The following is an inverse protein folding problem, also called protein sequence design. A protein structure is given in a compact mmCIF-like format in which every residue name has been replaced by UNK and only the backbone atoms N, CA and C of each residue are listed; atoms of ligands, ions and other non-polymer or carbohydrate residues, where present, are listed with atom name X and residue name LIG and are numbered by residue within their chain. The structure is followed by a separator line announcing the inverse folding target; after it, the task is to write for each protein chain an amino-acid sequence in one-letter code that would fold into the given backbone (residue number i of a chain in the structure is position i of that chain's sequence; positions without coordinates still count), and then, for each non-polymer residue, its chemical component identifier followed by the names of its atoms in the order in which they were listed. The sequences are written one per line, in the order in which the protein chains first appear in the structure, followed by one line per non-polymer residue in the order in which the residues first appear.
data_IF_770555212258
#
_entry.id   IF_770555212258
#
_cell.length_a   1.000
_cell.length_b   1.000
_cell.length_c   1.000
_cell.angle_alpha   90.00
_cell.angle_beta   90.00
_cell.angle_gamma   90.00
#
_symmetry.space_group_name_H-M   'P 1'
#
loop_
_entity.id
_entity.type
_entity.pdbx_description
1 polymer ?
#
# COMPACT_ATOMS: atom_id res chain seq x y z
N UNK A 1 18.66 -28.51 6.39
CA UNK A 1 18.91 -28.11 4.93
C UNK A 1 18.16 -26.95 4.33
N UNK A 2 18.65 -25.60 4.79
CA UNK A 2 20.04 -25.22 4.60
C UNK A 2 21.17 -25.73 3.96
N UNK A 3 20.51 -25.15 2.44
CA UNK A 3 21.60 -25.06 0.90
C UNK A 3 21.74 -24.39 0.21
N UNK A 4 20.40 -23.38 0.07
CA UNK A 4 20.95 -21.78 -1.01
C UNK A 4 20.73 -20.87 -0.82
N UNK A 5 21.22 -20.16 0.21
CA UNK A 5 21.64 -18.58 0.28
C UNK A 5 23.10 -18.33 0.77
N UNK A 6 23.87 -19.46 0.51
CA UNK A 6 25.86 -19.01 0.89
C UNK A 6 26.50 -19.20 -0.65
N UNK A 7 25.68 -18.37 -1.80
CA UNK A 7 26.76 -18.92 -3.18
C UNK A 7 26.21 -17.58 -3.92
N UNK A 8 26.20 -16.22 -3.38
CA UNK A 8 25.97 -14.55 -4.11
C UNK A 8 26.60 -13.71 -3.35
N UNK A 9 27.44 -13.68 -2.11
CA UNK A 9 28.36 -12.79 -1.50
C UNK A 9 29.72 -13.17 -1.57
N UNK A 10 30.15 -14.08 -1.90
CA UNK A 10 31.47 -14.64 -2.57
C UNK A 10 31.93 -13.88 -4.68
N UNK A 11 31.19 -13.29 -4.95
CA UNK A 11 31.33 -12.79 -6.48
C UNK A 11 31.77 -10.96 -6.45
N UNK A 12 31.77 -10.40 -5.23
CA UNK A 12 31.70 -9.02 -5.42
C UNK A 12 33.50 -8.91 -4.78
N UNK A 13 34.24 -9.81 -4.11
CA UNK A 13 35.24 -9.55 -3.19
C UNK A 13 36.52 -9.54 -3.92
N UNK A 14 35.90 -10.43 -5.52
CA UNK A 14 37.38 -10.97 -6.22
C UNK A 14 37.62 -9.82 -7.18
N UNK A 15 37.04 -8.78 -7.07
CA UNK A 15 37.67 -7.77 -8.36
C UNK A 15 38.28 -6.82 -8.02
N UNK A 16 38.57 -6.69 -6.82
CA UNK A 16 39.62 -5.58 -6.21
C UNK A 16 41.09 -6.01 -5.64
N UNK A 17 41.58 -7.46 -6.18
CA UNK A 17 42.76 -7.88 -5.95
C UNK A 17 43.51 -8.23 -7.04
N UNK A 18 43.26 -7.63 -8.32
CA UNK A 18 44.44 -7.29 -9.41
C UNK A 18 44.90 -6.67 -10.72
N UNK A 19 45.03 -5.42 -9.87
CA UNK A 19 45.16 -3.80 -10.53
C UNK A 19 46.75 -3.41 -9.89
N UNK A 20 48.14 -4.52 -9.91
CA UNK A 20 49.02 -3.97 -9.08
C UNK A 20 49.88 -2.71 -10.74
N UNK A 21 49.81 -1.88 -10.03
CA UNK A 21 50.69 -0.30 -10.33
C UNK A 21 51.43 -0.22 -9.03
N UNK A 22 52.29 -0.13 -8.95
CA UNK A 22 53.44 0.49 -8.05
C UNK A 22 54.05 1.25 -8.54
N UNK A 23 54.76 2.05 -8.38
CA UNK A 23 55.90 3.22 -9.47
C UNK A 23 55.31 4.05 -10.48
N UNK A 24 54.88 5.35 -9.90
CA UNK A 24 55.84 6.26 -10.27
C UNK A 24 55.44 7.88 -9.04
N UNK A 25 56.36 8.27 -9.44
CA UNK A 25 56.35 9.75 -7.93
C UNK A 25 56.95 9.36 -6.54
N UNK A 26 58.31 8.93 -6.64
CA UNK A 26 59.07 9.78 -5.57
C UNK A 26 59.82 10.89 -6.15
N UNK A 27 59.21 12.31 -5.68
CA UNK A 27 59.77 13.08 -5.66
C UNK A 27 58.71 14.27 -5.50
N UNK A 28 58.43 15.31 -4.51
CA UNK A 28 58.15 16.60 -4.45
C UNK A 28 57.82 16.44 -2.80
N UNK A 29 58.37 15.59 -1.46
CA UNK A 29 58.29 16.35 0.04
C UNK A 29 59.50 17.62 -0.24
N UNK A 30 58.44 18.52 -0.11
CA UNK A 30 59.25 19.99 0.12
C UNK A 30 58.05 20.67 0.63
N UNK A 31 57.28 20.77 1.73
CA UNK A 31 55.97 21.91 1.68
C UNK A 31 54.83 21.32 2.68
N UNK A 32 54.32 22.06 3.33
CA UNK A 32 52.84 21.91 4.11
C UNK A 32 52.62 20.58 5.30
N UNK A 33 53.08 20.17 6.32
CA UNK A 33 52.49 19.27 7.18
C UNK A 33 51.71 19.95 8.06
N UNK A 34 50.84 21.04 7.57
CA UNK A 34 49.87 21.77 8.02
C UNK A 34 48.11 22.36 7.95
N UNK A 35 48.32 21.39 6.59
CA UNK A 35 46.72 22.51 6.22
C UNK A 35 46.04 20.77 6.41
N UNK A 36 46.23 19.52 6.46
CA UNK A 36 45.22 18.57 6.97
C UNK A 36 44.84 18.23 8.18
N UNK A 37 45.56 18.58 9.65
CA UNK A 37 44.85 18.83 10.44
C UNK A 37 43.68 19.38 11.30
N UNK A 38 43.18 20.20 10.38
CA UNK A 38 41.89 21.47 10.66
C UNK A 38 40.92 20.84 10.13
N UNK A 39 40.45 20.27 8.90
CA UNK A 39 39.73 19.66 8.58
C UNK A 39 38.73 18.98 9.44
N UNK A 40 39.74 17.99 10.04
CA UNK A 40 38.99 17.29 11.09
C UNK A 40 38.23 17.59 11.90
N UNK A 41 38.31 18.88 12.96
CA UNK A 41 38.29 19.67 14.13
C UNK A 41 37.15 20.04 13.79
N UNK A 42 36.54 20.56 12.31
CA UNK A 42 35.21 21.59 12.18
C UNK A 42 34.12 20.54 12.73
N UNK A 43 33.86 19.39 11.86
CA UNK A 43 32.74 18.96 11.95
C UNK A 43 32.43 18.02 13.24
N UNK A 44 33.63 18.10 14.60
CA UNK A 44 33.44 17.43 15.96
C UNK A 44 33.29 18.25 16.71
N UNK A 45 33.57 19.77 16.74
CA UNK A 45 32.95 20.91 17.27
C UNK A 45 31.84 21.13 17.18
N UNK A 46 31.20 21.21 15.92
CA UNK A 46 29.46 21.12 15.67
C UNK A 46 28.83 20.20 16.55
N UNK A 47 28.99 18.91 16.45
CA UNK A 47 28.71 17.99 16.38
C UNK A 47 28.65 18.07 18.76
N UNK A 48 29.34 19.05 19.10
CA UNK A 48 29.88 18.20 20.43
C UNK A 48 29.01 19.72 21.14
N UNK A 49 28.40 20.64 20.26
CA UNK A 49 27.70 21.82 20.55
C UNK A 49 26.24 21.88 21.00
N UNK A 50 25.72 21.11 20.73
CA UNK A 50 24.05 21.21 20.72
C UNK A 50 23.99 20.23 22.39
N UNK A 51 25.06 19.67 22.87
CA UNK A 51 24.73 18.82 24.11
C UNK A 51 24.90 19.54 25.31
N UNK A 52 24.30 20.39 25.56
CA UNK A 52 24.05 21.32 26.62
C UNK A 52 22.58 20.99 27.25
N UNK A 53 22.32 20.33 28.47
CA UNK A 53 21.54 19.94 29.05
C UNK A 53 20.41 20.85 29.23
N UNK A 54 19.81 20.38 28.93
CA UNK A 54 18.36 21.23 29.11
C UNK A 54 17.71 20.05 29.79
N UNK A 55 17.77 20.55 31.62
CA UNK A 55 17.03 20.52 32.33
C UNK A 55 14.87 20.48 32.19
N UNK A 56 14.48 19.31 31.54
CA UNK A 56 13.25 19.07 31.58
C UNK A 56 13.08 17.81 31.82
N UNK A 57 12.90 16.86 33.21
CA UNK A 57 12.66 16.31 33.72
C UNK A 57 11.06 16.39 33.19
N UNK A 58 11.30 15.11 32.08
CA UNK A 58 9.65 14.52 32.48
C UNK A 58 9.22 13.23 33.11
N UNK A 59 8.49 13.15 33.83
CA UNK A 59 8.31 12.07 35.06
C UNK A 59 8.56 10.70 34.35
N UNK A 60 9.40 10.10 34.47
CA UNK A 60 9.50 8.71 34.04
C UNK A 60 8.73 7.23 34.88
N UNK A 61 7.67 7.51 34.22
CA UNK A 61 6.48 6.82 34.56
C UNK A 61 6.59 5.45 34.16
N UNK A 62 6.85 4.32 35.47
CA UNK A 62 7.05 3.11 35.10
C UNK A 62 6.71 1.97 34.17
N UNK A 63 7.43 1.18 33.24
CA UNK A 63 7.18 0.50 32.54
C UNK A 63 5.58 -0.46 32.69
N UNK A 64 4.79 0.13 32.79
CA UNK A 64 3.03 -0.89 32.76
C UNK A 64 3.33 -1.61 31.26
N UNK A 65 3.34 -2.69 31.54
CA UNK A 65 2.89 -4.01 30.36
C UNK A 65 2.09 -2.79 29.75
N UNK A 66 2.55 -3.30 28.11
CA UNK A 66 1.95 -2.68 27.13
C UNK A 66 0.93 -3.69 26.62
N UNK A 67 -0.65 -3.41 27.18
CA UNK A 67 -1.78 -4.18 26.86
C UNK A 67 -1.82 -4.73 25.16
N UNK A 68 -1.75 -5.73 24.76
CA UNK A 68 -1.80 -6.04 23.21
C UNK A 68 -2.82 -5.53 22.33
N UNK A 69 -3.25 -5.52 20.98
CA UNK A 69 -3.69 -4.68 20.32
C UNK A 69 -4.97 -4.97 20.72
N UNK A 70 -5.15 -3.72 21.05
CA UNK A 70 -6.62 -3.13 21.84
C UNK A 70 -7.79 -3.24 20.37
N UNK A 71 -8.98 -4.18 20.39
CA UNK A 71 -9.66 -4.59 20.05
C UNK A 71 -10.81 -2.87 20.12
N UNK A 72 -10.97 -2.06 19.50
CA UNK A 72 -12.13 -1.25 20.03
C UNK A 72 -12.50 -1.58 20.87
N UNK A 73 -13.80 -1.01 21.67
CA UNK A 73 -14.35 -1.34 22.42
C UNK A 73 -15.66 -0.88 21.90
N UNK A 74 -16.62 -1.54 21.62
CA UNK A 74 -18.09 -1.59 20.91
C UNK A 74 -18.66 -1.99 19.80
N UNK A 75 -17.33 -3.01 18.81
CA UNK A 75 -18.06 -4.16 18.51
C UNK A 75 -17.56 -5.37 18.22
N UNK A 76 -18.64 -6.12 19.00
CA UNK A 76 -18.79 -7.66 19.04
C UNK A 76 -18.49 -7.86 17.80
N UNK A 77 -17.49 -8.11 16.88
CA UNK A 77 -17.59 -8.89 16.05
C UNK A 77 -18.33 -10.65 16.55
N UNK A 78 -19.64 -10.34 16.50
CA UNK A 78 -20.53 -12.03 16.83
C UNK A 78 -19.40 -13.07 16.11
N UNK A 79 -18.82 -14.21 16.87
CA UNK A 79 -18.66 -15.32 16.13
C UNK A 79 -19.57 -16.20 15.83
N UNK A 80 -20.50 -16.12 15.18
CA UNK A 80 -21.83 -17.04 14.54
C UNK A 80 -22.80 -16.18 13.91
N UNK A 81 -22.87 -16.75 12.85
CA UNK A 81 -23.72 -16.92 11.85
C UNK A 81 -23.52 -17.56 10.13
N UNK A 82 -22.63 -19.24 10.37
CA UNK A 82 -22.95 -19.78 9.10
C UNK A 82 -24.23 -19.97 8.59
N UNK A 83 -24.82 -19.87 7.40
CA UNK A 83 -26.07 -20.50 6.83
C UNK A 83 -27.14 -19.55 6.68
N UNK A 84 -27.06 -18.45 5.41
CA UNK A 84 -28.53 -17.46 5.29
C UNK A 84 -28.25 -16.34 5.22
N UNK A 85 -26.42 -15.57 4.31
CA UNK A 85 -26.33 -14.71 3.64
C UNK A 85 -27.12 -14.73 2.72
N UNK A 86 -28.28 -14.48 2.11
CA UNK A 86 -29.08 -14.34 0.66
C UNK A 86 -28.36 -12.64 0.20
N UNK A 87 -28.36 -11.87 1.23
CA UNK A 87 -28.28 -10.58 0.70
C UNK A 87 -27.06 -9.76 1.03
N UNK A 88 -26.11 -8.84 0.20
CA UNK A 88 -25.46 -7.84 0.56
C UNK A 88 -25.14 -6.84 -0.07
N UNK A 89 -23.97 -5.94 -0.44
CA UNK A 89 -23.55 -4.72 -0.86
C UNK A 89 -22.56 -5.18 -1.52
N UNK A 90 -22.18 -4.52 -2.50
CA UNK A 90 -21.31 -4.49 -3.90
C UNK A 90 -20.75 -3.11 -3.71
N UNK A 91 -19.74 -2.79 -2.75
CA UNK A 91 -18.83 -1.38 -3.66
C UNK A 91 -17.95 -0.95 -4.63
N UNK A 92 -18.24 -0.65 -5.66
CA UNK A 92 -17.39 -0.44 -7.16
C UNK A 92 -16.61 0.62 -6.51
N UNK A 93 -15.54 0.93 -6.69
CA UNK A 93 -14.89 2.28 -6.61
C UNK A 93 -14.16 2.17 -7.80
N UNK A 94 -14.68 3.14 -8.80
CA UNK A 94 -14.20 3.30 -10.08
C UNK A 94 -13.29 4.51 -10.23
N UNK A 95 -12.08 4.33 -10.08
CA UNK A 95 -10.98 5.47 -10.30
C UNK A 95 -10.46 5.37 -11.69
N UNK A 96 -9.52 6.27 -11.72
CA UNK A 96 -9.10 6.81 -13.62
C UNK A 96 -8.03 5.20 -13.74
N UNK A 97 -7.60 4.92 -12.86
CA UNK A 97 -6.47 4.02 -12.92
C UNK A 97 -6.46 2.54 -12.68
N UNK A 98 -7.66 2.35 -12.07
CA UNK A 98 -7.83 0.84 -10.94
C UNK A 98 -9.67 1.29 -10.81
N UNK A 99 -10.07 -0.36 -10.91
CA UNK A 99 -11.44 -0.61 -10.45
C UNK A 99 -11.18 -1.68 -9.31
N UNK A 100 -12.03 -1.10 -7.93
CA UNK A 100 -11.66 -2.42 -6.83
C UNK A 100 -13.25 -2.55 -6.65
N UNK A 101 -13.61 -3.80 -6.10
CA UNK A 101 -14.66 -4.49 -6.14
C UNK A 101 -14.56 -4.93 -5.00
N UNK A 102 -15.52 -4.25 -4.05
CA UNK A 102 -15.54 -5.23 -2.49
C UNK A 102 -17.28 -5.62 -2.36
N UNK A 103 -17.05 -6.65 -1.77
CA UNK A 103 -18.27 -7.13 -1.21
C UNK A 103 -18.48 -7.22 0.09
N UNK A 104 -19.48 -6.94 0.90
CA UNK A 104 -19.56 -6.22 2.41
C UNK A 104 -20.95 -7.12 2.69
N UNK A 105 -21.57 -7.29 4.12
CA UNK A 105 -22.43 -7.64 4.58
C UNK A 105 -23.29 -6.07 4.73
N UNK A 106 -24.25 -6.51 5.11
CA UNK A 106 -25.23 -5.28 5.37
C UNK A 106 -24.56 -4.40 6.70
N UNK A 107 -24.15 -4.99 7.58
CA UNK A 107 -23.12 -4.63 8.51
C UNK A 107 -21.59 -3.75 8.63
N UNK A 108 -21.70 -4.23 7.42
CA UNK A 108 -20.29 -3.38 6.38
C UNK A 108 -18.99 -4.43 6.93
N UNK A 109 -18.85 -5.52 7.02
CA UNK A 109 -17.72 -6.54 7.27
C UNK A 109 -17.78 -7.03 5.97
N UNK A 110 -16.56 -6.53 5.62
CA UNK A 110 -15.74 -7.01 4.37
C UNK A 110 -15.36 -8.38 4.27
N UNK A 111 -16.23 -9.65 3.19
CA UNK A 111 -16.38 -10.43 2.69
C UNK A 111 -15.29 -11.10 1.99
N UNK A 112 -15.42 -10.50 0.97
CA UNK A 112 -14.63 -10.67 -0.50
C UNK A 112 -13.93 -9.38 -0.88
N UNK A 113 -12.63 -9.33 -1.78
CA UNK A 113 -12.77 -8.20 -2.73
C UNK A 113 -11.78 -8.88 -3.70
N UNK A 114 -12.34 -8.10 -4.88
CA UNK A 114 -11.27 -8.16 -6.59
C UNK A 114 -11.01 -6.90 -6.53
N UNK A 115 -9.85 -6.56 -7.59
CA UNK A 115 -9.74 -5.66 -8.14
C UNK A 115 -9.38 -6.01 -9.56
N UNK A 116 -8.88 -5.12 -10.67
CA UNK A 116 -8.12 -5.05 -12.08
C UNK A 116 -7.32 -5.56 -11.73
N UNK A 117 -6.42 -5.38 -11.05
CA UNK A 117 -5.17 -6.64 -10.39
C UNK A 117 -4.85 -7.93 -10.31
N UNK A 118 -6.15 -7.82 -9.63
CA UNK A 118 -6.34 -9.36 -8.82
C UNK A 118 -6.19 -10.09 -10.07
N UNK A 119 -7.34 -9.91 -11.11
CA UNK A 119 -7.55 -10.00 -11.92
C UNK A 119 -6.61 -10.35 -12.97
N UNK A 120 -5.08 -10.38 -12.87
CA UNK A 120 -4.19 -10.13 -13.71
C UNK A 120 -3.83 -9.16 -14.81
N UNK A 121 -4.81 -8.26 -14.57
CA UNK A 121 -4.63 -6.63 -15.46
C UNK A 121 -3.73 -5.70 -15.14
N UNK A 122 -1.96 -5.91 -15.51
CA UNK A 122 -1.30 -4.70 -15.54
C UNK A 122 -1.40 -3.70 -16.73
N UNK A 123 -0.51 -2.69 -16.25
CA UNK A 123 -0.35 -1.60 -16.80
C UNK A 123 -1.45 -0.79 -17.53
N UNK A 124 -1.46 -0.19 -18.96
CA UNK A 124 -2.58 0.29 -19.17
C UNK A 124 -3.61 0.01 -18.76
N UNK A 125 -3.76 -1.62 -19.62
CA UNK A 125 -4.80 -2.47 -19.72
C UNK A 125 -5.75 -2.37 -17.91
N UNK A 126 -4.98 -2.32 -16.68
CA UNK A 126 -5.93 -2.50 -16.14
C UNK A 126 -6.62 -1.02 -15.43
N UNK A 127 -6.73 -0.21 -16.45
CA UNK A 127 -7.43 1.41 -16.27
C UNK A 127 -8.72 0.83 -16.79
N UNK A 128 -8.70 -0.63 -18.03
CA UNK A 128 -10.08 -0.20 -19.18
C UNK A 128 -11.36 -1.22 -18.33
N UNK A 129 -12.48 -0.96 -19.27
CA UNK A 129 -13.79 -1.54 -18.94
C UNK A 129 -13.65 -3.01 -18.91
N UNK A 130 -13.13 -3.67 -19.46
CA UNK A 130 -12.66 -5.06 -19.62
C UNK A 130 -11.84 -5.05 -18.55
N UNK A 131 -11.08 -4.74 -18.16
CA UNK A 131 -10.31 -5.10 -16.57
C UNK A 131 -11.51 -5.08 -15.59
N UNK A 132 -12.52 -4.28 -15.60
CA UNK A 132 -13.47 -4.00 -14.65
C UNK A 132 -14.73 -5.52 -14.67
N UNK A 133 -14.73 -6.10 -15.37
CA UNK A 133 -15.40 -6.78 -16.06
C UNK A 133 -15.06 -7.83 -15.48
N UNK A 134 -13.71 -8.73 -15.88
CA UNK A 134 -12.52 -9.82 -15.48
C UNK A 134 -12.93 -10.02 -14.05
N UNK A 135 -12.38 -8.28 -13.21
CA UNK A 135 -12.19 -8.06 -11.78
C UNK A 135 -13.73 -8.72 -10.98
N UNK A 136 -15.33 -8.35 -11.71
CA UNK A 136 -16.63 -8.39 -11.21
C UNK A 136 -16.55 -9.78 -11.29
N UNK A 137 -16.46 -10.56 -12.12
CA UNK A 137 -16.11 -11.53 -12.51
C UNK A 137 -15.98 -12.95 -11.74
N UNK A 138 -14.84 -12.57 -11.26
CA UNK A 138 -14.04 -12.89 -10.06
C UNK A 138 -14.27 -13.24 -8.63
N UNK A 139 -14.82 -11.52 -8.41
CA UNK A 139 -15.70 -11.15 -7.18
C UNK A 139 -17.35 -11.99 -7.21
N UNK A 140 -17.30 -12.16 -8.46
CA UNK A 140 -18.91 -13.16 -8.39
C UNK A 140 -18.80 -14.49 -7.99
N UNK A 141 -17.95 -14.88 -8.52
CA UNK A 141 -17.89 -16.45 -8.49
C UNK A 141 -17.50 -16.58 -6.80
N UNK A 142 -16.48 -15.61 -6.19
CA UNK A 142 -15.99 -16.20 -4.50
C UNK A 142 -17.40 -15.73 -4.53
N UNK A 143 -18.49 -14.73 -4.14
CA UNK A 143 -19.66 -14.60 -3.60
C UNK A 143 -20.63 -15.39 -3.93
N UNK A 144 -20.94 -16.08 -4.50
CA UNK A 144 -21.99 -17.28 -4.71
C UNK A 144 -21.21 -18.21 -3.62
N UNK A 145 -19.57 -18.49 -4.11
CA UNK A 145 -19.45 -19.42 -2.54
C UNK A 145 -19.62 -19.44 -1.87
N UNK A 146 -19.48 -18.04 -1.23
CA UNK A 146 -20.22 -17.57 0.00
C UNK A 146 -22.08 -17.81 0.44
N UNK A 147 -22.33 -17.89 -0.62
CA UNK A 147 -23.76 -18.13 -0.70
C UNK A 147 -24.72 -16.52 -0.46
N UNK A 148 -24.00 -15.48 -1.56
CA UNK A 148 -24.77 -14.42 -1.69
C UNK A 148 -25.95 -14.56 -3.03
N UNK A 149 -26.54 -14.32 -3.05
CA UNK A 149 -27.68 -14.21 -4.39
C UNK A 149 -28.38 -12.64 -4.46
N UNK A 150 -28.72 -12.05 -3.64
CA UNK A 150 -28.87 -10.58 -3.90
C UNK A 150 -28.01 -9.44 -3.63
N UNK A 151 -27.62 -8.65 -4.21
CA UNK A 151 -27.05 -7.41 -4.10
C UNK A 151 -27.47 -6.11 -4.24
N UNK A 152 -26.89 -5.52 -3.61
CA UNK A 152 -27.21 -4.03 -3.64
C UNK A 152 -25.98 -3.25 -4.27
N UNK A 153 -25.67 -2.33 -5.19
CA UNK A 153 -24.82 -1.99 -5.63
C UNK A 153 -24.48 -0.40 -5.20
N UNK A 154 -23.19 -0.03 -4.90
CA UNK A 154 -23.00 1.10 -4.05
C UNK A 154 -21.81 1.61 -5.33
N UNK A 155 -21.72 2.84 -6.05
CA UNK A 155 -20.71 3.24 -6.71
C UNK A 155 -19.90 4.37 -6.55
N UNK A 156 -18.73 4.39 -6.35
CA UNK A 156 -18.02 5.44 -6.29
C UNK A 156 -17.12 5.82 -7.51
N UNK A 157 -17.19 6.97 -7.89
CA UNK A 157 -16.26 7.57 -8.92
C UNK A 157 -17.08 7.53 -10.61
N UNK A 158 -16.39 7.96 -11.50
CA UNK A 158 -17.14 8.32 -12.67
C UNK A 158 -15.90 7.64 -14.09
N UNK A 159 -16.71 6.96 -14.85
CA UNK A 159 -15.96 6.27 -16.43
C UNK A 159 -16.88 4.97 -16.74
N UNK A 160 -16.41 4.45 -17.60
CA UNK A 160 -16.84 3.49 -18.28
C UNK A 160 -16.94 2.05 -17.84
N UNK A 161 -15.90 2.22 -16.58
CA UNK A 161 -15.40 0.65 -15.92
C UNK A 161 -16.89 0.28 -14.75
N UNK A 162 -17.54 1.15 -14.55
CA UNK A 162 -18.59 1.44 -13.92
C UNK A 162 -20.19 0.58 -14.20
N UNK A 163 -20.27 0.71 -15.45
CA UNK A 163 -21.62 0.35 -16.14
C UNK A 163 -20.77 -1.19 -16.44
N UNK A 164 -19.90 -1.76 -17.16
CA UNK A 164 -19.36 -3.11 -17.37
C UNK A 164 -19.25 -3.96 -16.15
N UNK A 165 -18.81 -3.38 -15.26
CA UNK A 165 -18.65 -4.18 -13.75
C UNK A 165 -20.36 -4.39 -13.52
N UNK A 166 -21.15 -3.64 -13.31
CA UNK A 166 -22.98 -4.17 -12.94
C UNK A 166 -22.87 -5.05 -14.18
N UNK A 167 -22.64 -4.65 -15.71
CA UNK A 167 -23.36 -5.89 -16.22
C UNK A 167 -22.39 -7.16 -15.94
N UNK A 168 -21.36 -6.92 -16.02
CA UNK A 168 -21.00 -8.56 -15.74
C UNK A 168 -21.37 -8.91 -14.25
N UNK A 169 -21.48 -8.68 -13.05
CA UNK A 169 -22.14 -9.05 -11.58
C UNK A 169 -23.21 -9.59 -11.97
N UNK A 170 -24.16 -8.82 -13.34
CA UNK A 170 -25.47 -9.31 -13.37
C UNK A 170 -25.52 -10.70 -14.37
N UNK A 171 -24.32 -10.53 -15.36
CA UNK A 171 -24.23 -11.88 -16.12
C UNK A 171 -23.51 -13.42 -15.47
N UNK A 172 -22.90 -12.98 -14.63
CA UNK A 172 -22.51 -13.75 -13.64
C UNK A 172 -23.66 -14.62 -12.48
N UNK A 173 -24.67 -14.51 -12.50
CA UNK A 173 -25.99 -14.97 -11.76
C UNK A 173 -26.02 -14.04 -10.33
N UNK A 174 -25.28 -12.93 -9.28
CA UNK A 174 -26.02 -12.02 -8.94
C UNK A 174 -27.01 -11.14 -9.43
N UNK A 175 -28.00 -11.17 -8.37
CA UNK A 175 -29.46 -10.58 -9.09
C UNK A 175 -29.39 -9.19 -7.99
N UNK A 176 -28.71 -8.03 -8.87
CA UNK A 176 -28.92 -6.72 -8.48
C UNK A 176 -30.30 -6.07 -8.05
N UNK A 177 -30.33 -5.99 -6.63
CA UNK A 177 -31.63 -5.16 -6.21
C UNK A 177 -31.87 -3.76 -6.62
N UNK A 178 -30.61 -2.70 -6.30
CA UNK A 178 -30.65 -1.44 -6.52
C UNK A 178 -28.94 -1.06 -7.02
N UNK A 179 -29.21 0.09 -7.10
CA UNK A 179 -28.06 0.59 -7.94
C UNK A 179 -27.63 2.02 -7.35
N UNK A 180 -26.82 2.54 -6.32
CA UNK A 180 -26.98 3.56 -5.88
C UNK A 180 -25.50 4.53 -6.14
N UNK A 181 -25.44 5.69 -6.70
CA UNK A 181 -24.38 6.57 -6.79
C UNK A 181 -23.86 7.30 -5.33
N UNK A 182 -22.37 6.54 -4.75
CA UNK A 182 -22.30 7.02 -3.80
C UNK A 182 -20.69 8.17 -4.12
N UNK A 183 -20.92 9.10 -5.40
CA UNK A 183 -19.61 9.53 -5.71
C UNK A 183 -19.60 11.19 -4.79
N UNK A 184 -18.80 11.01 -4.04
CA UNK A 184 -18.62 12.21 -3.19
C UNK A 184 -18.23 13.34 -4.19
N UNK A 185 -19.26 14.56 -4.09
CA UNK A 185 -19.45 16.10 -4.33
C UNK A 185 -18.60 16.81 -3.22
N UNK A 186 -17.74 17.35 -3.39
CA UNK A 186 -17.33 18.28 -2.57
C UNK A 186 -17.73 19.49 -2.61
N UNK A 187 -18.75 20.03 -1.36
CA UNK A 187 -19.35 21.18 -1.14
C UNK A 187 -17.97 22.77 -1.12
N UNK A 188 -17.26 22.94 -2.40
CA UNK A 188 -16.22 23.81 -1.76
C UNK A 188 -15.18 23.49 -0.45
N UNK A 189 -14.38 22.16 -0.52
CA UNK A 189 -13.40 21.73 0.04
C UNK A 189 -12.25 22.08 -0.26
N UNK A 190 -11.10 21.36 0.29
CA UNK A 190 -9.79 21.31 -0.31
C UNK A 190 -9.57 21.79 -1.89
N UNK A 191 -8.59 22.76 -2.15
CA UNK A 191 -8.43 23.37 -3.19
C UNK A 191 -7.76 21.66 -4.25
N UNK A 192 -8.30 21.61 -5.45
CA UNK A 192 -8.00 20.75 -6.53
C UNK A 192 -6.28 20.69 -6.64
N UNK A 193 -5.71 19.99 -6.90
CA UNK A 193 -4.06 19.78 -7.60
C UNK A 193 -3.81 20.28 -8.60
N UNK A 194 -3.16 21.15 -8.98
CA UNK A 194 -2.81 22.44 -10.20
C UNK A 194 -2.88 21.27 -11.22
N UNK A 195 -3.32 21.72 -12.41
CA UNK A 195 -3.59 21.04 -13.75
C UNK A 195 -1.80 21.15 -14.03
N UNK A 196 -2.13 19.34 -14.50
CA UNK A 196 -0.58 18.67 -14.98
C UNK A 196 -0.27 19.07 -16.15
N UNK A 197 1.03 19.61 -16.86
CA UNK A 197 1.51 19.91 -17.66
C UNK A 197 2.01 18.93 -18.12
N UNK A 198 1.28 18.41 -19.49
CA UNK A 198 1.21 17.50 -20.28
C UNK A 198 1.67 17.83 -21.56
#
# INVERSE_FOLDING_TARGET
MQAALHTSVRRISAAIQSSGLTHELSGALRGDAGALASAQLGWARWFQSSNGARDNAWPTASPASSPGPGKLPGVAVQPGYESGREQGIVHVNTTKNNTILTLTDLYGSTKCAASAGTAGNKGARRKGAVAAGDAAVQLAQRAIGLGFKNVAVRIKGIGAAREVAIRSLQATGLKVTRIDDTTALPHNGCRPPARRRL
#
